data_IF_972419235106
#
_entry.id   IF_972419235106
#
_cell.length_a   1.000
_cell.length_b   1.000
_cell.length_c   1.000
_cell.angle_alpha   90.00
_cell.angle_beta   90.00
_cell.angle_gamma   90.00
#
_symmetry.space_group_name_H-M   'P 1'
#
loop_
_entity.id
_entity.type
_entity.pdbx_description
1 polymer ?
#
# COMPACT_ATOMS: atom_id res chain seq x y z
N UNK A 1 44.83 -21.25 0.87
CA UNK A 1 44.19 -20.26 0.90
C UNK A 1 44.16 -19.23 2.47
N UNK A 2 45.02 -18.41 2.89
CA UNK A 2 45.23 -17.77 3.71
C UNK A 2 44.61 -16.58 4.09
N UNK A 3 43.52 -16.26 4.40
CA UNK A 3 42.86 -14.52 4.66
C UNK A 3 44.07 -13.84 5.30
N UNK A 4 44.01 -12.77 5.18
CA UNK A 4 44.95 -12.09 5.55
C UNK A 4 44.30 -11.21 6.89
N UNK A 5 45.09 -11.03 8.16
CA UNK A 5 44.54 -10.12 9.16
C UNK A 5 44.25 -8.68 8.95
N UNK A 6 42.72 -8.20 9.08
CA UNK A 6 42.55 -6.57 9.38
C UNK A 6 43.64 -5.84 9.36
N UNK A 7 43.63 -4.88 8.81
CA UNK A 7 44.00 -3.68 9.12
C UNK A 7 42.56 -3.21 9.81
N UNK A 8 42.82 -2.35 11.03
CA UNK A 8 42.13 -2.05 11.21
C UNK A 8 42.00 -0.49 10.76
N UNK A 9 40.91 0.15 9.76
CA UNK A 9 40.91 1.88 9.76
C UNK A 9 40.28 2.45 10.74
N UNK A 10 41.30 3.10 11.26
CA UNK A 10 41.33 3.79 12.47
C UNK A 10 40.23 4.76 11.68
N UNK A 11 39.21 5.39 12.53
CA UNK A 11 38.08 6.30 12.30
C UNK A 11 39.03 7.41 12.76
N UNK A 12 38.74 8.65 12.20
CA UNK A 12 39.39 9.84 12.21
C UNK A 12 38.62 10.22 13.02
N UNK A 13 38.66 10.68 14.61
CA UNK A 13 38.17 11.19 15.36
C UNK A 13 39.13 12.37 15.42
N UNK A 14 38.42 13.62 14.88
CA UNK A 14 38.37 14.85 14.91
C UNK A 14 38.95 15.49 15.62
N UNK A 15 39.97 15.72 16.39
CA UNK A 15 40.36 16.57 17.35
C UNK A 15 41.63 18.18 16.71
N UNK A 16 41.15 18.86 15.98
CA UNK A 16 41.42 20.25 15.26
C UNK A 16 41.96 21.02 16.47
N UNK A 17 42.25 21.84 16.84
CA UNK A 17 41.81 23.35 17.84
C UNK A 17 41.49 23.96 16.61
N UNK A 18 40.27 24.66 16.53
CA UNK A 18 39.72 25.49 15.62
C UNK A 18 38.01 25.13 15.54
N UNK A 19 37.68 24.82 16.38
CA UNK A 19 35.97 24.40 16.59
C UNK A 19 35.19 25.57 16.62
N UNK A 20 34.33 26.08 15.27
CA UNK A 20 33.29 26.94 15.48
C UNK A 20 32.14 25.64 16.21
N UNK A 21 31.81 26.00 17.42
CA UNK A 21 30.74 25.57 18.36
C UNK A 21 29.31 25.37 17.59
N UNK A 22 28.42 24.96 16.83
CA UNK A 22 27.35 25.31 16.05
C UNK A 22 26.24 24.99 17.14
N UNK A 23 25.43 26.11 17.09
CA UNK A 23 24.84 26.01 18.50
C UNK A 23 23.45 25.06 18.16
N UNK A 24 22.86 24.18 18.72
CA UNK A 24 21.68 23.61 18.43
C UNK A 24 20.69 24.19 17.82
N UNK A 25 19.93 24.00 16.78
CA UNK A 25 19.70 24.67 16.41
C UNK A 25 17.88 24.24 17.39
N UNK A 26 16.92 25.52 16.80
CA UNK A 26 15.46 25.81 17.71
C UNK A 26 14.54 24.19 17.41
N UNK A 27 14.85 23.37 16.52
CA UNK A 27 13.77 22.54 15.65
C UNK A 27 13.46 21.55 16.75
N UNK A 28 12.51 21.70 17.32
CA UNK A 28 11.26 20.87 17.58
C UNK A 28 10.84 19.69 16.84
N UNK A 29 11.19 18.43 16.89
CA UNK A 29 10.85 17.21 16.49
C UNK A 29 9.27 17.38 16.02
N UNK A 30 8.68 18.11 15.10
CA UNK A 30 7.60 18.52 14.44
C UNK A 30 7.21 16.49 14.16
N UNK A 31 6.62 16.36 15.25
CA UNK A 31 5.48 15.05 15.54
C UNK A 31 3.92 15.43 14.21
N UNK A 32 4.13 14.61 13.14
CA UNK A 32 2.80 15.30 12.90
C UNK A 32 1.49 14.66 13.19
N UNK A 33 1.09 14.09 14.49
CA UNK A 33 0.26 12.98 15.22
C UNK A 33 -0.83 14.24 15.02
N UNK A 34 -0.93 15.33 14.82
CA UNK A 34 -2.11 15.69 15.11
C UNK A 34 -2.48 16.09 13.29
N UNK A 35 -2.20 15.45 12.18
CA UNK A 35 -2.79 15.02 11.11
C UNK A 35 -3.77 14.03 10.78
N UNK A 36 -4.87 13.82 11.77
CA UNK A 36 -5.61 13.07 11.18
C UNK A 36 -6.81 13.46 10.91
N UNK A 37 -7.12 13.06 9.49
CA UNK A 37 -7.64 13.40 8.09
C UNK A 37 -8.74 12.59 8.92
N UNK A 38 -10.49 12.85 9.40
CA UNK A 38 -11.17 11.90 9.60
C UNK A 38 -11.84 11.66 7.90
N UNK A 39 -11.33 10.13 8.09
CA UNK A 39 -11.52 9.63 6.67
C UNK A 39 -13.25 9.39 6.45
N UNK A 40 -13.41 10.55 4.96
CA UNK A 40 -14.66 10.96 4.44
C UNK A 40 -15.00 9.58 4.06
N UNK A 41 -16.32 9.77 4.80
CA UNK A 41 -17.14 8.54 4.32
C UNK A 41 -17.21 8.15 2.98
N UNK A 42 -16.17 6.55 2.57
CA UNK A 42 -16.38 6.06 1.48
C UNK A 42 -17.58 5.98 0.72
N UNK A 43 -17.90 7.24 -0.70
CA UNK A 43 -19.42 6.62 -1.02
C UNK A 43 -19.45 5.43 -1.09
N UNK A 44 -20.35 4.88 -0.74
CA UNK A 44 -21.13 3.15 -0.47
C UNK A 44 -20.79 2.96 -2.61
N UNK A 45 -19.97 1.88 -2.81
CA UNK A 45 -19.26 1.55 -4.07
C UNK A 45 -20.43 0.32 -4.26
N UNK A 46 -21.44 1.11 -4.32
CA UNK A 46 -22.95 -0.03 -4.59
C UNK A 46 -22.63 -0.11 -6.13
N UNK A 47 -21.69 -0.72 -6.57
CA UNK A 47 -20.91 -0.85 -8.30
C UNK A 47 -19.49 -1.47 -8.19
N UNK A 48 -19.22 -3.17 -7.56
CA UNK A 48 -18.26 -3.31 -7.97
C UNK A 48 -17.17 -2.73 -8.47
N UNK A 49 -15.73 -2.23 -8.72
CA UNK A 49 -15.04 -0.97 -9.39
C UNK A 49 -14.83 -1.98 -10.30
N UNK A 50 -15.82 -1.23 -11.59
CA UNK A 50 -15.43 -2.58 -12.85
C UNK A 50 -14.00 -1.65 -13.34
N UNK A 51 -12.74 -2.20 -13.03
CA UNK A 51 -11.73 -2.28 -13.40
C UNK A 51 -11.70 -2.06 -14.89
N UNK A 52 -11.28 -1.20 -15.38
CA UNK A 52 -11.35 -0.69 -17.36
C UNK A 52 -9.80 -1.82 -17.35
N UNK A 53 -9.66 -2.13 -18.25
CA UNK A 53 -8.28 -2.77 -19.00
C UNK A 53 -8.16 -1.62 -19.81
N UNK A 54 -7.35 -0.36 -18.95
CA UNK A 54 -6.96 1.12 -19.83
C UNK A 54 -6.22 0.25 -20.64
N UNK A 55 -5.82 0.59 -22.31
CA UNK A 55 -4.56 0.25 -23.52
C UNK A 55 -3.31 1.41 -23.09
N UNK A 56 -2.39 -0.02 -23.33
CA UNK A 56 -1.10 0.61 -22.88
C UNK A 56 -1.19 2.21 -23.44
N UNK A 57 0.04 3.10 -22.40
CA UNK A 57 0.32 4.42 -22.79
C UNK A 57 1.13 5.10 -24.30
N UNK A 58 0.94 3.85 -25.15
CA UNK A 58 1.93 4.28 -26.32
C UNK A 58 0.76 3.63 -27.54
N UNK A 59 -0.14 3.34 -27.04
CA UNK A 59 -1.25 3.16 -27.87
C UNK A 59 -2.39 4.70 -28.33
N UNK A 60 -1.00 6.23 -28.40
CA UNK A 60 -2.03 7.02 -28.80
C UNK A 60 -3.11 7.19 -29.17
N UNK A 61 -3.35 6.76 -30.80
CA UNK A 61 -4.66 6.68 -31.35
C UNK A 61 -5.67 6.04 -30.53
N UNK A 62 -5.86 5.00 -29.82
CA UNK A 62 -6.59 4.55 -28.93
C UNK A 62 -7.03 5.49 -28.08
N UNK A 63 -6.06 6.37 -27.39
CA UNK A 63 -6.49 7.37 -26.36
C UNK A 63 -7.22 8.40 -27.31
N UNK A 64 -6.60 9.29 -27.86
CA UNK A 64 -7.11 10.34 -28.77
C UNK A 64 -8.63 9.74 -29.19
N UNK A 65 -9.37 8.60 -29.76
CA UNK A 65 -10.25 8.05 -30.05
C UNK A 65 -10.99 8.59 -28.58
N UNK A 66 -10.33 8.01 -27.62
CA UNK A 66 -11.28 7.61 -26.65
C UNK A 66 -11.92 8.97 -25.97
N UNK A 67 -10.93 10.02 -25.82
CA UNK A 67 -10.86 11.26 -25.48
C UNK A 67 -12.10 12.18 -26.41
N UNK A 68 -12.13 11.46 -28.54
CA UNK A 68 -12.92 12.22 -28.67
C UNK A 68 -14.46 11.37 -28.23
N UNK A 69 -14.38 10.45 -28.01
CA UNK A 69 -15.52 9.85 -27.22
C UNK A 69 -16.55 10.15 -26.53
N UNK A 70 -15.05 10.69 -25.39
CA UNK A 70 -15.64 11.21 -24.21
C UNK A 70 -16.41 13.14 -23.93
N UNK A 71 -15.85 13.38 -24.89
CA UNK A 71 -16.07 15.23 -25.27
C UNK A 71 -17.09 15.04 -25.75
N UNK A 72 -17.96 13.69 -26.65
CA UNK A 72 -19.28 13.76 -27.28
C UNK A 72 -20.54 13.58 -26.09
N UNK A 73 -19.69 13.55 -24.91
CA UNK A 73 -20.78 13.03 -23.55
C UNK A 73 -21.38 14.97 -23.61
N UNK A 74 -22.34 14.95 -24.01
CA UNK A 74 -22.92 16.16 -23.86
C UNK A 74 -23.34 16.71 -22.62
N UNK A 75 -22.81 18.38 -22.18
CA UNK A 75 -22.80 18.69 -21.07
C UNK A 75 -24.78 18.33 -20.58
N UNK A 76 -25.57 18.64 -21.15
CA UNK A 76 -26.66 18.31 -20.96
C UNK A 76 -27.35 17.05 -19.95
N UNK A 77 -26.54 15.94 -20.03
CA UNK A 77 -26.75 15.14 -18.88
C UNK A 77 -26.08 15.02 -17.56
N UNK A 78 -25.42 16.23 -17.35
CA UNK A 78 -25.07 16.37 -16.50
C UNK A 78 -24.97 17.58 -15.50
N UNK A 79 -27.07 17.46 -15.01
CA UNK A 79 -27.48 18.06 -13.73
C UNK A 79 -27.06 18.18 -12.81
N UNK A 80 -27.02 19.20 -11.54
CA UNK A 80 -26.53 19.45 -10.21
C UNK A 80 -25.52 20.21 -9.71
N UNK A 81 -25.36 19.75 -8.59
CA UNK A 81 -24.07 20.40 -8.00
C UNK A 81 -21.98 19.72 -8.42
N UNK A 82 -21.76 20.66 -8.16
CA UNK A 82 -20.36 20.19 -8.61
C UNK A 82 -19.93 18.41 -8.19
N UNK A 83 -20.55 17.97 -7.39
CA UNK A 83 -20.21 16.91 -6.78
C UNK A 83 -21.04 16.07 -7.49
N UNK A 84 -22.55 16.11 -8.01
CA UNK A 84 -23.44 15.38 -8.24
C UNK A 84 -22.39 15.19 -9.82
N UNK A 85 -21.75 16.14 -10.59
CA UNK A 85 -21.70 16.30 -12.16
C UNK A 85 -20.41 15.56 -12.40
N UNK A 86 -19.47 15.69 -11.25
CA UNK A 86 -17.94 14.99 -11.06
C UNK A 86 -18.55 13.00 -11.23
N UNK A 87 -19.37 12.46 -10.23
CA UNK A 87 -19.96 11.28 -10.08
C UNK A 87 -20.65 10.80 -11.21
N UNK A 88 -21.20 11.59 -12.35
CA UNK A 88 -22.41 11.40 -13.65
C UNK A 88 -21.22 10.87 -14.41
N UNK A 89 -20.32 12.10 -14.70
CA UNK A 89 -19.18 11.97 -15.22
C UNK A 89 -18.47 11.12 -15.48
N UNK A 90 -17.54 11.05 -14.18
CA UNK A 90 -16.78 9.76 -13.82
C UNK A 90 -17.27 7.93 -14.02
N UNK A 91 -18.53 7.90 -13.97
CA UNK A 91 -20.12 7.00 -14.27
C UNK A 91 -20.12 7.02 -15.66
N UNK A 92 -20.09 7.59 -16.16
CA UNK A 92 -20.07 7.36 -17.87
C UNK A 92 -18.72 6.92 -18.60
N UNK A 93 -17.97 7.79 -17.94
CA UNK A 93 -16.49 7.53 -18.78
C UNK A 93 -15.67 6.37 -18.45
N UNK A 94 -16.58 5.69 -17.33
CA UNK A 94 -15.79 4.31 -16.69
C UNK A 94 -16.65 3.28 -17.70
N UNK A 95 -17.82 3.50 -17.96
CA UNK A 95 -19.15 2.61 -18.20
C UNK A 95 -18.66 2.12 -20.14
N UNK A 96 -18.30 3.41 -20.69
CA UNK A 96 -17.90 3.94 -22.26
C UNK A 96 -16.52 3.07 -21.91
N UNK A 97 -15.58 3.33 -21.38
CA UNK A 97 -14.23 2.82 -21.38
C UNK A 97 -14.45 1.20 -20.87
N UNK A 98 -15.03 0.52 -20.45
CA UNK A 98 -15.65 -0.47 -19.86
C UNK A 98 -16.16 -1.34 -21.09
N UNK A 99 -17.22 -0.80 -22.03
CA UNK A 99 -17.74 -1.41 -23.15
C UNK A 99 -16.77 -1.32 -24.01
N UNK A 100 -15.76 -0.33 -24.02
CA UNK A 100 -14.38 -0.42 -25.27
C UNK A 100 -13.54 -1.50 -25.22
N UNK A 101 -12.92 -0.87 -24.17
CA UNK A 101 -11.72 -2.24 -23.65
C UNK A 101 -12.39 -2.96 -22.88
N UNK A 102 -13.18 -3.19 -22.51
CA UNK A 102 -13.28 -4.69 -21.35
C UNK A 102 -12.86 -4.57 -20.51
N UNK A 103 -13.44 -4.70 -19.33
CA UNK A 103 -13.17 -4.88 -17.92
C UNK A 103 -12.90 -6.34 -17.44
N UNK A 104 -11.77 -6.18 -17.01
CA UNK A 104 -10.68 -7.15 -15.72
C UNK A 104 -11.87 -8.14 -15.04
N UNK A 105 -12.00 -9.18 -15.77
CA UNK A 105 -12.86 -10.23 -14.90
C UNK A 105 -11.89 -10.09 -13.30
N UNK A 106 -12.80 -10.11 -12.29
CA UNK A 106 -12.30 -9.83 -10.63
C UNK A 106 -11.87 -11.41 -10.91
N UNK A 107 -10.81 -11.74 -10.11
CA UNK A 107 -9.75 -13.03 -9.75
C UNK A 107 -11.04 -13.87 -9.15
N UNK A 108 -11.55 -14.62 -9.55
CA UNK A 108 -12.16 -15.51 -8.44
C UNK A 108 -11.47 -15.47 -7.20
N UNK A 109 -12.07 -16.11 -6.12
CA UNK A 109 -11.73 -16.29 -4.95
C UNK A 109 -10.00 -16.46 -4.42
N UNK A 110 -9.40 -15.75 -3.93
CA UNK A 110 -7.61 -15.76 -3.75
C UNK A 110 -7.41 -16.67 -3.32
N UNK A 111 -6.52 -17.80 -4.50
CA UNK A 111 -5.74 -18.88 -3.66
C UNK A 111 -6.02 -18.78 -1.97
N UNK A 112 -6.64 -20.37 -1.06
CA UNK A 112 -6.40 -20.35 -0.31
C UNK A 112 -4.81 -20.54 0.34
N UNK A 113 -4.67 -19.54 0.81
CA UNK A 113 -3.38 -19.83 1.20
C UNK A 113 -2.68 -20.40 1.97
N UNK A 114 -1.69 -21.38 1.28
CA UNK A 114 -1.00 -22.67 1.56
C UNK A 114 -0.13 -22.20 2.30
N UNK A 115 0.12 -22.51 3.66
CA UNK A 115 1.47 -22.53 4.54
C UNK A 115 2.81 -23.35 3.86
N UNK A 116 3.86 -22.66 3.85
CA UNK A 116 5.35 -23.10 3.33
C UNK A 116 5.76 -23.93 4.29
N UNK A 117 6.74 -24.80 4.28
CA UNK A 117 7.38 -25.80 5.27
C UNK A 117 7.71 -25.53 6.27
N UNK A 118 8.50 -24.07 6.15
CA UNK A 118 8.60 -23.01 7.06
C UNK A 118 7.62 -22.67 8.22
N UNK A 119 6.70 -21.67 7.76
CA UNK A 119 5.19 -21.72 8.09
C UNK A 119 4.47 -22.65 9.29
N UNK A 120 4.64 -24.25 8.54
CA UNK A 120 4.40 -25.23 9.12
C UNK A 120 5.11 -25.71 10.33
N UNK A 121 6.37 -25.48 10.36
CA UNK A 121 7.14 -25.80 11.48
C UNK A 121 7.48 -24.86 12.43
N UNK A 122 7.06 -23.75 12.40
CA UNK A 122 6.59 -22.45 13.23
C UNK A 122 5.30 -22.83 13.82
N UNK A 123 4.52 -23.40 13.43
CA UNK A 123 3.57 -23.49 14.25
C UNK A 123 3.22 -24.44 14.96
N UNK A 124 4.43 -25.66 14.62
CA UNK A 124 4.55 -26.83 15.28
C UNK A 124 5.08 -26.66 16.52
N UNK A 125 6.14 -26.29 16.50
CA UNK A 125 7.14 -25.27 17.34
C UNK A 125 6.68 -24.60 18.73
N UNK A 126 5.36 -23.75 17.97
CA UNK A 126 4.40 -23.20 18.77
C UNK A 126 3.52 -23.38 19.86
N UNK A 127 2.96 -24.79 19.20
CA UNK A 127 2.34 -25.67 19.90
C UNK A 127 2.87 -26.30 20.71
N UNK A 128 4.15 -26.84 20.48
CA UNK A 128 4.97 -27.74 21.53
C UNK A 128 5.14 -27.20 22.69
N UNK A 129 6.01 -25.74 22.19
CA UNK A 129 6.19 -25.05 23.60
C UNK A 129 4.74 -24.53 23.98
N UNK A 130 3.57 -24.33 23.78
CA UNK A 130 2.17 -24.14 24.66
C UNK A 130 2.14 -25.29 25.74
N UNK A 131 2.20 -26.20 25.45
CA UNK A 131 2.35 -27.68 26.23
C UNK A 131 3.26 -27.85 27.19
N UNK A 132 4.20 -27.32 26.51
CA UNK A 132 5.38 -27.72 27.53
C UNK A 132 5.14 -26.72 28.72
N UNK A 133 4.90 -25.40 28.48
CA UNK A 133 4.45 -24.12 29.83
C UNK A 133 3.51 -25.03 30.38
N UNK A 134 2.63 -25.28 29.72
CA UNK A 134 1.47 -25.66 30.46
C UNK A 134 1.48 -26.94 31.66
N UNK A 135 2.52 -28.25 30.66
CA UNK A 135 2.85 -28.88 32.08
C UNK A 135 3.50 -28.74 33.10
N UNK A 136 4.63 -27.76 32.56
CA UNK A 136 5.79 -26.77 33.73
C UNK A 136 4.17 -26.50 34.66
N UNK A 137 3.57 -25.56 34.50
CA UNK A 137 2.58 -25.21 35.32
C UNK A 137 2.29 -26.07 35.99
N UNK A 138 1.06 -26.58 35.81
CA UNK A 138 0.48 -27.97 35.81
C UNK A 138 2.31 -28.72 36.78
N UNK A 139 2.67 -29.21 36.77
CA UNK A 139 3.59 -29.72 37.96
C UNK A 139 3.96 -28.96 39.01
N UNK A 140 4.21 -27.46 38.78
CA UNK A 140 4.56 -26.59 39.44
C UNK A 140 3.47 -26.38 40.77
N UNK A 141 2.50 -26.78 40.61
CA UNK A 141 0.86 -27.08 41.20
C UNK A 141 0.48 -27.98 41.81
N UNK A 142 1.54 -29.20 41.51
CA UNK A 142 1.32 -29.99 42.21
C UNK A 142 2.24 -30.49 43.34
N UNK A 143 3.23 -29.88 43.79
CA UNK A 143 4.21 -29.50 44.41
C UNK A 143 3.54 -28.80 45.65
#
# INVERSE_FOLDING_TARGET
MKCLMREQVVQRTGTAPGETQEEPGPESPHSARNLHVPAAPLPSRVGGNRQVKWPSANKEKEWFLFDDDVDEIPEATVKGDADRKLQTMTTIIISLAAERFGTVKERGTKTTYVKNRRAEKISQLRQELRKLKRQFKEAALSL
#
